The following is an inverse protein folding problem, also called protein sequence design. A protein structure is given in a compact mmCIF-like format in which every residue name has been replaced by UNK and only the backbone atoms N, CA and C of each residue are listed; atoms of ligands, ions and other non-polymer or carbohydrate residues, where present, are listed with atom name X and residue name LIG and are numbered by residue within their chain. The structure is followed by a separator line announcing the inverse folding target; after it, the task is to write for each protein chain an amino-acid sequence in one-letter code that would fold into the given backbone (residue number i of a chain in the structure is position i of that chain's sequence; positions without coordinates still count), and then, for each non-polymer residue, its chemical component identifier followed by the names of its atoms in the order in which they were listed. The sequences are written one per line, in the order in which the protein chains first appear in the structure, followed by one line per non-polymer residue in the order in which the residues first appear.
data_IF_247421303738
#
_entry.id   IF_247421303738
#
_cell.length_a   1.000
_cell.length_b   1.000
_cell.length_c   1.000
_cell.angle_alpha   90.00
_cell.angle_beta   90.00
_cell.angle_gamma   90.00
#
_symmetry.space_group_name_H-M   'P 1'
#
loop_
_entity.id
_entity.type
_entity.pdbx_description
1 polymer ?
#
# COMPACT_ATOMS: atom_id res chain seq x y z
N UNK A 1 -44.88 -51.46 32.20
CA UNK A 1 -44.97 -50.39 32.33
C UNK A 1 -43.33 -49.98 32.47
N UNK A 2 -42.22 -51.17 32.57
CA UNK A 2 -40.74 -51.02 32.49
C UNK A 2 -40.13 -51.10 31.10
N UNK A 3 -41.30 -51.76 29.88
CA UNK A 3 -40.86 -51.86 28.84
C UNK A 3 -40.77 -50.82 27.75
N UNK A 4 -42.54 -49.97 27.97
CA UNK A 4 -42.79 -48.90 27.28
C UNK A 4 -41.70 -47.42 27.82
N UNK A 5 -41.16 -47.27 28.29
CA UNK A 5 -40.21 -46.34 29.46
C UNK A 5 -38.67 -46.72 28.00
N UNK A 6 -38.51 -47.94 27.78
CA UNK A 6 -37.02 -48.10 27.31
C UNK A 6 -36.92 -48.17 26.03
N UNK A 7 -38.40 -48.28 25.05
CA UNK A 7 -38.68 -47.81 23.96
C UNK A 7 -38.71 -46.27 23.66
N UNK A 8 -38.94 -45.58 24.76
CA UNK A 8 -39.58 -43.91 24.79
C UNK A 8 -38.00 -43.32 24.91
N UNK A 9 -36.92 -43.49 25.36
CA UNK A 9 -35.64 -43.43 25.72
C UNK A 9 -34.39 -43.71 24.32
N UNK A 10 -34.96 -44.59 23.62
CA UNK A 10 -34.27 -45.22 22.69
C UNK A 10 -34.71 -44.22 21.57
N UNK A 11 -36.24 -43.89 21.44
CA UNK A 11 -36.43 -42.46 20.81
C UNK A 11 -36.16 -41.56 20.52
N UNK A 12 -35.92 -41.04 22.07
CA UNK A 12 -35.14 -39.48 22.07
C UNK A 12 -33.39 -39.57 21.91
N UNK A 13 -32.59 -41.20 22.36
CA UNK A 13 -31.21 -40.93 21.79
C UNK A 13 -31.41 -40.93 20.47
N UNK A 14 -32.65 -41.55 19.59
CA UNK A 14 -32.17 -41.25 18.20
C UNK A 14 -32.92 -40.15 17.61
N UNK A 15 -33.58 -39.22 18.12
CA UNK A 15 -34.31 -37.95 17.57
C UNK A 15 -32.28 -36.76 17.61
N UNK A 16 -31.45 -36.81 18.91
CA UNK A 16 -30.87 -36.32 19.03
C UNK A 16 -29.51 -36.57 18.21
N UNK A 17 -29.45 -37.52 17.50
CA UNK A 17 -28.44 -37.48 16.63
C UNK A 17 -28.97 -37.33 15.33
N UNK A 18 -30.13 -37.08 14.83
CA UNK A 18 -30.33 -36.59 13.26
C UNK A 18 -30.21 -34.98 13.53
N UNK A 19 -30.30 -34.33 14.74
CA UNK A 19 -30.50 -32.64 14.36
C UNK A 19 -28.70 -32.57 14.44
N UNK A 20 -27.32 -33.06 14.21
CA UNK A 20 -26.22 -32.84 13.86
C UNK A 20 -25.20 -33.20 12.53
N UNK A 21 -26.10 -33.05 11.61
CA UNK A 21 -25.38 -33.15 9.87
C UNK A 21 -25.71 -32.26 9.02
N UNK A 22 -26.41 -30.81 9.45
CA UNK A 22 -26.32 -30.26 7.85
C UNK A 22 -24.89 -29.23 7.81
N UNK A 23 -24.32 -29.41 8.89
CA UNK A 23 -22.98 -28.64 8.37
C UNK A 23 -22.29 -28.91 7.08
N UNK A 24 -22.11 -27.81 6.49
CA UNK A 24 -21.26 -28.15 5.14
C UNK A 24 -19.88 -27.93 5.55
N UNK A 25 -19.48 -28.42 4.96
CA UNK A 25 -17.74 -27.96 5.93
C UNK A 25 -17.47 -26.33 5.45
N UNK A 26 -17.23 -26.26 6.83
CA UNK A 26 -17.04 -24.72 6.87
C UNK A 26 -16.36 -23.90 6.37
N UNK A 27 -15.13 -24.33 5.77
CA UNK A 27 -14.03 -23.79 5.16
C UNK A 27 -13.10 -22.69 5.58
N UNK A 28 -11.93 -22.41 5.32
CA UNK A 28 -11.40 -21.80 6.04
C UNK A 28 -10.89 -20.77 5.37
N UNK A 29 -10.01 -19.44 5.86
CA UNK A 29 -9.55 -18.27 5.20
C UNK A 29 -7.87 -18.63 5.94
N UNK A 30 -7.04 -18.53 4.29
CA UNK A 30 -5.99 -17.97 4.32
C UNK A 30 -5.66 -16.74 3.67
N UNK A 31 -4.62 -16.09 4.68
CA UNK A 31 -4.54 -14.83 3.97
C UNK A 31 -3.22 -14.43 4.11
N UNK A 32 -2.76 -14.46 2.37
CA UNK A 32 -1.14 -13.77 2.60
C UNK A 32 -1.35 -12.14 2.36
N UNK A 33 -0.66 -11.85 3.70
CA UNK A 33 -0.80 -10.45 3.65
C UNK A 33 0.78 -9.59 3.17
N UNK A 34 0.47 -8.69 1.94
CA UNK A 34 1.39 -7.94 1.50
C UNK A 34 2.32 -7.16 2.46
N UNK A 35 1.53 -6.15 3.36
CA UNK A 35 2.19 -5.71 4.47
C UNK A 35 2.35 -5.51 5.95
N UNK A 36 3.54 -5.41 5.73
CA UNK A 36 4.05 -6.04 7.52
C UNK A 36 3.59 -5.14 8.28
N UNK A 37 3.60 -4.01 8.47
CA UNK A 37 3.20 -2.52 8.80
C UNK A 37 1.76 -2.93 9.50
N UNK A 38 1.24 -3.78 8.84
CA UNK A 38 -0.65 -4.19 9.18
C UNK A 38 -0.59 -5.48 9.91
N UNK A 39 0.40 -6.39 10.04
CA UNK A 39 0.13 -7.52 10.73
C UNK A 39 -0.54 -7.15 12.30
N UNK A 40 -0.11 -7.09 12.97
CA UNK A 40 -0.88 -7.20 14.13
C UNK A 40 -2.15 -6.54 13.74
N UNK A 41 -2.99 -5.60 13.45
CA UNK A 41 -4.32 -5.65 13.24
C UNK A 41 -4.69 -6.42 12.64
N UNK A 42 -3.91 -7.17 11.38
CA UNK A 42 -4.57 -8.06 10.73
C UNK A 42 -4.73 -9.57 11.36
N UNK A 43 -3.90 -9.63 12.52
CA UNK A 43 -4.03 -11.12 13.64
C UNK A 43 -5.49 -10.99 14.34
N UNK A 44 -5.57 -9.71 15.01
CA UNK A 44 -7.23 -9.12 15.73
C UNK A 44 -7.34 -9.61 14.89
N UNK A 45 -8.23 -8.91 13.44
CA UNK A 45 -9.31 -8.96 12.29
C UNK A 45 -9.40 -10.56 12.37
N UNK A 46 -8.74 -11.47 12.12
CA UNK A 46 -8.58 -12.66 11.71
C UNK A 46 -9.03 -13.17 13.49
N UNK A 47 -8.38 -12.92 14.08
CA UNK A 47 -9.36 -13.64 15.71
C UNK A 47 -10.69 -13.29 15.63
N UNK A 48 -10.91 -11.40 15.69
CA UNK A 48 -12.84 -11.43 15.61
C UNK A 48 -13.62 -12.35 14.74
N UNK A 49 -13.03 -12.16 13.60
CA UNK A 49 -13.92 -13.21 12.80
C UNK A 49 -14.06 -14.71 13.16
N UNK A 50 -13.13 -14.87 13.59
CA UNK A 50 -12.42 -16.16 14.27
C UNK A 50 -13.85 -16.68 15.11
N UNK A 51 -13.86 -16.16 15.88
CA UNK A 51 -14.16 -15.97 17.42
C UNK A 51 -15.90 -15.68 17.19
N UNK A 52 -16.55 -14.83 16.06
CA UNK A 52 -17.75 -14.22 15.98
C UNK A 52 -18.54 -15.31 14.86
N UNK A 53 -17.57 -15.89 13.70
CA UNK A 53 -18.86 -17.48 12.90
C UNK A 53 -18.03 -18.69 13.28
N UNK A 54 -16.79 -18.74 14.23
CA UNK A 54 -16.10 -20.25 13.90
C UNK A 54 -15.54 -20.43 12.66
N UNK A 55 -15.50 -19.58 11.75
CA UNK A 55 -14.19 -20.16 10.52
C UNK A 55 -12.86 -19.68 10.96
N UNK A 56 -11.82 -20.58 10.73
CA UNK A 56 -10.80 -20.17 10.99
C UNK A 56 -9.96 -18.99 10.47
N UNK A 57 -9.41 -18.27 10.41
CA UNK A 57 -8.65 -17.42 9.39
C UNK A 57 -7.08 -17.42 9.75
N UNK A 58 -6.42 -17.76 9.08
CA UNK A 58 -4.58 -17.70 9.01
C UNK A 58 -4.51 -16.46 8.01
N UNK A 59 -3.89 -15.72 9.03
CA UNK A 59 -2.53 -14.43 8.25
C UNK A 59 -1.28 -14.68 8.53
N UNK A 60 -0.85 -15.06 7.14
CA UNK A 60 0.60 -14.95 6.96
C UNK A 60 0.85 -13.50 6.18
N UNK A 61 2.14 -13.07 6.72
CA UNK A 61 2.67 -11.25 6.26
C UNK A 61 4.06 -12.10 5.49
N UNK A 62 4.08 -11.65 4.61
CA UNK A 62 5.33 -11.64 4.05
C UNK A 62 6.15 -10.11 3.98
N UNK A 63 7.74 -11.22 4.42
CA UNK A 63 8.69 -9.76 4.67
C UNK A 63 8.54 -8.78 3.63
N UNK A 64 9.44 -7.44 4.23
CA UNK A 64 9.21 -5.98 2.97
C UNK A 64 10.15 -6.90 1.73
N UNK A 65 9.30 -6.28 0.51
CA UNK A 65 10.42 -6.85 -0.75
C UNK A 65 10.36 -8.30 -1.00
N UNK A 66 9.60 -9.07 -0.40
CA UNK A 66 9.37 -10.46 -0.54
C UNK A 66 8.20 -11.62 -0.87
N UNK A 67 7.13 -10.35 -0.92
CA UNK A 67 5.64 -10.97 -1.19
C UNK A 67 6.01 -11.83 -2.18
N UNK A 68 6.37 -11.69 -3.28
CA UNK A 68 6.34 -12.34 -4.73
C UNK A 68 6.64 -13.61 -4.45
N UNK A 69 8.20 -13.66 -4.23
CA UNK A 69 8.91 -14.98 -3.28
C UNK A 69 7.97 -15.63 -2.59
N UNK A 70 7.35 -15.53 -1.58
CA UNK A 70 6.49 -16.08 -0.55
C UNK A 70 5.43 -16.35 -1.36
N UNK A 71 4.38 -15.82 -2.21
CA UNK A 71 3.30 -15.99 -2.89
C UNK A 71 3.75 -17.35 -3.81
N UNK A 72 4.76 -17.50 -4.24
CA UNK A 72 4.79 -18.38 -5.17
C UNK A 72 5.46 -19.99 -4.29
N UNK A 73 5.99 -19.71 -3.48
CA UNK A 73 6.77 -20.77 -2.09
C UNK A 73 4.65 -21.52 -1.70
N UNK A 74 4.18 -20.40 -0.94
CA UNK A 74 2.67 -20.57 -0.53
C UNK A 74 1.84 -21.17 -1.70
N UNK A 75 1.72 -20.95 -2.75
CA UNK A 75 0.90 -21.28 -3.76
C UNK A 75 1.29 -22.95 -3.92
N UNK A 76 2.04 -23.42 -4.09
CA UNK A 76 2.69 -24.82 -4.09
C UNK A 76 2.52 -25.59 -3.44
N UNK A 77 1.94 -25.11 -1.69
CA UNK A 77 1.56 -26.05 -0.59
C UNK A 77 0.45 -26.54 -1.09
N UNK A 78 -0.35 -27.84 -0.37
CA UNK A 78 -1.27 -28.58 -0.29
C UNK A 78 -2.61 -27.39 0.72
N UNK A 79 -2.01 -26.20 1.31
CA UNK A 79 -2.59 -25.53 2.13
C UNK A 79 -2.68 -24.13 1.79
N UNK A 80 -2.40 -24.08 0.35
CA UNK A 80 -2.28 -22.45 -0.31
C UNK A 80 -3.24 -21.69 0.12
N UNK A 81 -2.92 -20.02 -0.04
CA UNK A 81 -3.46 -19.16 0.44
C UNK A 81 -4.70 -19.16 -0.13
N UNK A 82 -6.14 -19.04 0.02
CA UNK A 82 -7.16 -18.63 -0.24
C UNK A 82 -7.49 -17.21 -0.62
N UNK A 83 -6.91 -16.54 0.19
CA UNK A 83 -7.14 -14.45 -0.14
C UNK A 83 -5.21 -14.47 -0.25
N UNK A 84 -5.15 -13.42 -1.53
CA UNK A 84 -3.53 -13.08 -1.80
C UNK A 84 -3.91 -11.64 -2.81
N UNK A 85 -2.85 -11.17 -3.21
CA UNK A 85 -2.86 -9.84 -3.85
C UNK A 85 -2.39 -10.18 -5.44
N UNK A 86 -2.60 -9.31 -6.07
CA UNK A 86 -2.61 -9.08 -7.27
C UNK A 86 -2.26 -7.56 -7.41
N UNK A 87 -0.70 -7.26 -7.08
CA UNK A 87 -0.79 -5.67 -7.07
C UNK A 87 -0.75 -5.12 -8.77
N UNK A 88 -0.47 -5.24 -9.32
CA UNK A 88 -0.10 -4.83 -10.76
C UNK A 88 -0.67 -5.70 -12.22
N UNK A 89 -0.13 -5.12 -13.44
CA UNK A 89 -0.63 -5.72 -14.36
C UNK A 89 -0.01 -6.88 -15.07
N UNK A 90 1.26 -6.99 -14.55
CA UNK A 90 2.28 -8.18 -14.61
C UNK A 90 1.56 -9.17 -13.91
N UNK A 91 1.40 -8.88 -12.66
CA UNK A 91 0.90 -10.21 -11.90
C UNK A 91 -0.40 -10.19 -12.15
N UNK A 92 -1.20 -9.47 -12.92
CA UNK A 92 -2.60 -10.17 -13.54
C UNK A 92 -2.02 -11.33 -14.65
N UNK A 93 -0.82 -11.06 -14.89
CA UNK A 93 -0.67 -11.77 -16.50
C UNK A 93 -0.29 -13.40 -15.73
N UNK A 94 0.55 -13.17 -14.79
CA UNK A 94 1.24 -14.57 -14.31
C UNK A 94 0.00 -14.86 -13.26
N UNK A 95 -1.00 -14.25 -12.11
CA UNK A 95 -1.70 -14.95 -11.73
C UNK A 95 -3.31 -15.42 -11.99
N UNK A 96 -3.62 -14.50 -13.09
CA UNK A 96 -4.69 -14.91 -13.82
C UNK A 96 -5.85 -16.34 -13.31
N UNK A 97 -4.83 -17.07 -13.57
CA UNK A 97 -5.32 -18.39 -13.48
C UNK A 97 -5.56 -19.06 -12.60
N UNK A 98 -5.26 -18.59 -11.45
CA UNK A 98 -5.43 -18.68 -10.10
C UNK A 98 -6.38 -17.61 -9.64
N UNK A 99 -6.98 -16.71 -10.14
CA UNK A 99 -7.94 -16.15 -9.52
C UNK A 99 -9.24 -15.98 -9.74
N UNK A 100 -10.37 -16.13 -8.82
CA UNK A 100 -11.55 -15.94 -9.13
C UNK A 100 -12.23 -14.86 -9.72
N UNK A 101 -13.16 -15.07 -10.93
CA UNK A 101 -13.74 -14.08 -11.40
C UNK A 101 -14.56 -13.43 -10.15
N UNK A 102 -14.64 -12.31 -9.98
CA UNK A 102 -14.84 -11.02 -8.73
C UNK A 102 -15.99 -10.45 -9.44
N UNK A 103 -16.41 -10.36 -10.74
CA UNK A 103 -17.58 -9.10 -11.23
C UNK A 103 -18.96 -9.26 -10.72
N UNK A 104 -19.45 -10.17 -10.27
CA UNK A 104 -20.84 -10.44 -9.71
C UNK A 104 -21.06 -10.88 -8.19
N UNK A 105 -19.82 -10.83 -8.00
CA UNK A 105 -19.69 -11.24 -6.21
C UNK A 105 -19.93 -10.11 -5.17
N UNK A 106 -20.83 -10.87 -4.07
CA UNK A 106 -20.91 -10.19 -2.54
C UNK A 106 -19.90 -8.67 -2.37
N UNK A 107 -19.04 -8.83 -2.89
CA UNK A 107 -17.69 -8.13 -2.50
C UNK A 107 -17.92 -6.93 -3.55
N UNK A 108 -17.82 -7.03 -4.48
CA UNK A 108 -18.02 -6.22 -5.85
C UNK A 108 -19.21 -5.47 -6.04
N UNK A 109 -19.95 -6.17 -5.18
CA UNK A 109 -21.16 -5.24 -4.93
C UNK A 109 -21.25 -3.87 -3.74
N UNK A 110 -20.63 -4.18 -3.16
CA UNK A 110 -19.85 -3.61 -2.00
C UNK A 110 -18.71 -1.68 -2.42
N UNK A 111 -18.32 -2.12 -3.61
CA UNK A 111 -17.49 -1.23 -3.94
C UNK A 111 -18.30 0.03 -4.36
N UNK A 112 -17.33 1.29 -3.55
CA UNK A 112 -17.99 2.60 -4.16
C UNK A 112 -17.95 3.36 -5.83
N UNK A 113 -16.15 2.33 -5.82
CA UNK A 113 -15.97 2.82 -7.05
C UNK A 113 -15.16 1.62 -8.06
N UNK A 114 -15.33 1.63 -9.42
CA UNK A 114 -14.29 0.26 -9.98
C UNK A 114 -13.08 1.17 -10.59
N UNK A 115 -12.39 2.39 -10.13
CA UNK A 115 -11.19 2.48 -10.26
C UNK A 115 -10.19 1.50 -9.74
N UNK A 116 -10.42 1.01 -8.93
CA UNK A 116 -9.02 0.28 -7.79
C UNK A 116 -9.77 -0.98 -8.30
N UNK A 117 -10.08 -1.50 -9.44
CA UNK A 117 -10.30 -3.18 -10.02
C UNK A 117 -9.54 -3.15 -11.53
N UNK A 118 -8.90 -4.63 -10.93
CA UNK A 118 -8.30 -5.27 -12.03
C UNK A 118 -8.71 -6.43 -13.11
N UNK A 119 -8.73 -6.58 -14.47
CA UNK A 119 -8.94 -7.10 -15.38
C UNK A 119 -8.50 -7.80 -16.25
N UNK A 120 -8.35 -9.30 -16.23
CA UNK A 120 -7.78 -9.83 -17.13
C UNK A 120 -8.31 -9.58 -18.77
N UNK A 121 -7.33 -10.18 -19.91
CA UNK A 121 -7.68 -10.12 -21.38
C UNK A 121 -9.20 -10.24 -21.68
N UNK A 122 -9.79 -11.22 -20.94
CA UNK A 122 -10.85 -12.12 -21.37
C UNK A 122 -12.31 -10.84 -20.60
N UNK A 123 -11.97 -9.72 -19.74
CA UNK A 123 -12.52 -8.92 -18.80
C UNK A 123 -12.98 -9.53 -17.41
N UNK A 124 -12.46 -10.11 -17.07
CA UNK A 124 -13.24 -10.95 -16.12
C UNK A 124 -12.40 -10.33 -14.96
N UNK A 125 -12.82 -9.66 -13.56
CA UNK A 125 -12.56 -9.32 -12.81
C UNK A 125 -11.96 -9.89 -12.04
N UNK A 126 -10.25 -9.83 -11.57
CA UNK A 126 -9.61 -10.92 -11.41
C UNK A 126 -9.09 -10.64 -10.00
N UNK A 127 -8.95 -9.16 -9.36
CA UNK A 127 -8.68 -8.45 -8.47
C UNK A 127 -9.45 -7.41 -8.27
N UNK A 128 -9.61 -6.81 -6.21
CA UNK A 128 -10.44 -5.76 -6.22
C UNK A 128 -9.43 -5.06 -5.48
N UNK A 129 -9.16 -3.66 -5.69
CA UNK A 129 -8.52 -2.87 -4.45
C UNK A 129 -9.38 -2.61 -3.14
N UNK A 130 -8.58 -3.00 -2.06
CA UNK A 130 -9.07 -2.97 -0.66
C UNK A 130 -8.72 -1.51 0.14
N UNK A 131 -7.63 -0.83 -0.22
CA UNK A 131 -7.65 0.04 0.44
C UNK A 131 -6.84 1.29 -0.38
N UNK A 132 -6.95 2.50 -0.59
CA UNK A 132 -6.47 3.19 -1.43
C UNK A 132 -5.51 4.16 -0.42
N UNK A 133 -4.05 4.79 -1.34
CA UNK A 133 -3.64 5.29 -0.02
C UNK A 133 -2.84 6.21 -1.34
N UNK A 134 -2.02 7.27 -0.37
CA UNK A 134 -1.28 8.17 -0.98
C UNK A 134 0.46 8.39 -0.90
N UNK A 135 1.04 8.89 -1.51
CA UNK A 135 2.10 9.31 -1.50
C UNK A 135 2.95 10.99 -1.71
N UNK A 136 4.15 11.18 -1.15
CA UNK A 136 5.24 12.28 -1.53
C UNK A 136 5.80 12.45 -0.54
N UNK A 137 6.15 13.92 -0.40
CA UNK A 137 7.09 13.70 0.71
C UNK A 137 6.23 14.92 2.08
N UNK A 138 5.98 13.88 3.26
CA UNK A 138 5.80 14.41 4.45
C UNK A 138 6.35 15.43 4.83
N UNK A 139 5.73 16.41 5.11
CA UNK A 139 6.66 17.55 5.89
C UNK A 139 6.53 18.16 7.21
N UNK A 140 7.44 18.59 7.90
CA UNK A 140 6.83 18.88 9.24
C UNK A 140 7.02 20.71 9.33
N UNK A 141 5.70 21.07 8.84
CA UNK A 141 5.74 22.31 8.96
C UNK A 141 6.55 23.47 10.48
N UNK A 142 6.34 23.05 11.46
CA UNK A 142 7.16 23.65 12.67
C UNK A 142 8.65 23.63 12.39
N UNK A 143 9.27 22.84 11.58
CA UNK A 143 10.52 22.70 11.15
C UNK A 143 10.83 24.02 9.93
N UNK A 144 9.82 23.77 9.06
CA UNK A 144 9.77 24.64 7.74
C UNK A 144 9.66 26.24 8.74
N UNK A 145 8.97 26.53 9.74
CA UNK A 145 8.70 27.56 10.03
C UNK A 145 9.87 28.46 10.66
N UNK A 146 10.74 27.11 11.95
CA UNK A 146 11.87 27.04 12.80
C UNK A 146 13.21 27.47 11.70
N UNK A 147 12.73 26.92 10.28
CA UNK A 147 13.95 27.81 9.45
C UNK A 147 13.80 29.17 8.80
N UNK A 148 12.31 29.46 9.48
CA UNK A 148 12.04 30.84 8.77
C UNK A 148 11.62 31.22 7.36
N UNK A 149 11.06 29.99 6.85
CA UNK A 149 10.17 29.57 5.44
C UNK A 149 8.83 29.42 5.90
N UNK A 150 7.67 29.14 5.06
CA UNK A 150 6.20 28.52 5.09
C UNK A 150 5.73 27.78 4.26
N UNK A 151 4.65 27.01 4.55
CA UNK A 151 4.46 25.79 3.39
C UNK A 151 4.38 26.46 2.17
N UNK A 152 4.31 27.88 2.06
CA UNK A 152 3.64 28.55 0.65
C UNK A 152 4.87 28.56 -0.29
N UNK A 153 6.20 28.29 0.65
CA UNK A 153 7.04 28.29 0.29
C UNK A 153 7.48 27.14 -0.49
N UNK A 154 7.13 25.81 -0.47
CA UNK A 154 6.88 24.26 -1.12
C UNK A 154 6.13 24.20 -2.10
N UNK A 155 5.27 25.16 -3.13
CA UNK A 155 4.67 25.05 -3.82
C UNK A 155 5.26 24.71 -5.36
N UNK A 156 6.01 24.55 -5.77
CA UNK A 156 6.99 23.57 -6.77
C UNK A 156 8.15 23.62 -6.33
N UNK A 157 9.11 22.80 -7.57
CA UNK A 157 10.60 22.21 -7.32
C UNK A 157 11.35 23.49 -6.59
N UNK A 158 11.72 24.41 -7.42
CA UNK A 158 12.49 25.50 -7.32
C UNK A 158 12.17 26.06 -5.91
N UNK A 159 11.08 26.18 -5.39
CA UNK A 159 10.92 26.27 -3.60
C UNK A 159 11.79 25.26 -2.77
N UNK A 160 10.70 24.20 -2.98
CA UNK A 160 11.00 22.55 -2.21
C UNK A 160 13.11 22.85 -2.61
N UNK A 161 13.45 22.84 -3.17
CA UNK A 161 14.86 22.89 -3.34
C UNK A 161 15.49 23.99 -2.89
N UNK A 162 15.10 25.38 -3.07
CA UNK A 162 15.94 26.62 -2.20
C UNK A 162 15.75 26.12 -0.58
N UNK A 163 14.24 25.70 0.20
CA UNK A 163 14.38 25.36 1.38
C UNK A 163 14.93 24.53 2.07
N UNK A 164 15.07 23.00 0.94
CA UNK A 164 15.90 22.15 1.05
C UNK A 164 17.43 22.53 1.82
N UNK A 165 17.96 22.52 0.44
CA UNK A 165 19.19 23.60 0.33
C UNK A 165 19.66 24.41 1.62
N UNK A 166 18.98 24.92 1.85
CA UNK A 166 18.88 25.81 3.04
C UNK A 166 19.10 25.62 4.37
N UNK A 167 18.01 24.68 4.60
CA UNK A 167 18.21 23.86 5.85
C UNK A 167 19.39 23.26 5.42
N UNK A 168 19.83 22.20 5.01
CA UNK A 168 21.04 21.36 5.12
C UNK A 168 22.74 21.82 5.23
N UNK A 169 22.72 23.26 4.64
CA UNK A 169 23.43 23.83 4.74
C UNK A 169 23.06 24.86 6.53
N UNK A 170 22.60 25.21 6.85
CA UNK A 170 22.40 25.46 8.08
C UNK A 170 21.83 24.11 9.46
N UNK A 171 22.17 22.79 9.17
CA UNK A 171 21.37 21.78 9.86
C UNK A 171 21.75 22.05 11.20
N UNK A 172 23.46 22.41 11.41
CA UNK A 172 23.82 22.27 12.43
C UNK A 172 23.71 23.49 13.37
N UNK A 173 23.16 24.88 12.87
CA UNK A 173 22.73 26.21 13.52
C UNK A 173 21.28 25.61 14.12
N UNK A 174 20.35 24.63 13.22
CA UNK A 174 19.02 24.43 13.38
C UNK A 174 18.71 23.11 14.24
N UNK A 175 20.01 22.50 14.18
CA UNK A 175 19.83 21.39 14.87
C UNK A 175 19.07 19.96 14.33
N UNK A 176 18.81 20.54 13.04
CA UNK A 176 17.97 19.40 12.15
C UNK A 176 18.74 19.32 10.72
N UNK A 177 17.86 18.22 9.85
CA UNK A 177 17.89 18.74 8.30
C UNK A 177 17.08 18.78 7.70
N UNK A 178 17.66 18.80 6.23
CA UNK A 178 16.37 18.74 5.41
C UNK A 178 15.25 17.52 5.01
N UNK A 179 16.65 16.20 4.92
CA UNK A 179 15.40 15.11 4.28
C UNK A 179 15.83 14.53 5.36
N UNK A 180 14.88 13.26 5.93
CA UNK A 180 15.76 11.65 6.90
C UNK A 180 15.88 11.17 5.92
N UNK A 181 17.01 9.78 6.22
CA UNK A 181 18.18 9.26 5.32
C UNK A 181 17.34 7.73 4.97
N UNK A 182 16.29 7.47 3.78
CA UNK A 182 15.92 6.44 3.62
C UNK A 182 16.91 5.76 2.38
N UNK A 183 17.09 4.07 2.87
CA UNK A 183 18.00 3.61 2.59
C UNK A 183 18.05 2.99 0.79
N UNK A 184 19.26 2.97 0.45
CA UNK A 184 18.93 2.19 -1.04
C UNK A 184 19.09 0.61 -0.45
N UNK A 185 18.64 -0.20 0.14
CA UNK A 185 18.83 -1.38 0.85
C UNK A 185 17.22 -2.05 0.34
N UNK A 186 16.94 -3.21 0.09
CA UNK A 186 16.09 -4.13 0.07
C UNK A 186 14.65 -3.94 0.96
N UNK A 187 14.71 -3.47 1.83
CA UNK A 187 13.80 -2.86 2.77
C UNK A 187 13.44 -1.40 2.31
N UNK A 188 13.94 -0.52 1.88
CA UNK A 188 13.73 0.66 2.04
C UNK A 188 13.70 1.47 0.16
N UNK A 189 14.80 0.81 -0.33
CA UNK A 189 14.77 1.11 -2.10
C UNK A 189 13.30 1.48 -2.53
N UNK A 190 12.16 0.90 -2.33
CA UNK A 190 10.90 1.25 -2.87
C UNK A 190 10.05 2.44 -2.86
N UNK A 191 11.35 3.43 -1.99
CA UNK A 191 10.57 4.65 -2.07
C UNK A 191 10.81 5.47 -3.14
N UNK A 192 12.45 5.31 -3.74
CA UNK A 192 12.74 5.76 -4.91
C UNK A 192 12.25 4.95 -5.90
N UNK A 193 12.45 3.20 -6.14
CA UNK A 193 12.59 2.91 -6.93
C UNK A 193 10.89 2.38 -7.76
N UNK A 194 9.95 2.20 -6.33
CA UNK A 194 8.55 2.11 -6.63
C UNK A 194 7.96 3.30 -6.95
N UNK A 195 7.66 4.47 -5.62
CA UNK A 195 7.06 5.77 -5.59
C UNK A 195 7.68 6.56 -6.11
N UNK A 196 8.94 7.26 -6.06
CA UNK A 196 9.40 8.24 -6.61
C UNK A 196 9.17 7.90 -8.00
N UNK A 197 9.85 7.14 -8.13
CA UNK A 197 10.20 6.69 -10.15
C UNK A 197 8.24 6.77 -10.73
N UNK A 198 7.00 6.52 -9.53
CA UNK A 198 6.01 7.11 -10.42
C UNK A 198 6.19 8.42 -11.08
N UNK A 199 6.92 9.16 -11.00
CA UNK A 199 6.74 10.24 -11.51
C UNK A 199 6.98 10.30 -12.81
N UNK A 200 8.04 9.80 -13.01
CA UNK A 200 8.70 9.28 -14.68
C UNK A 200 7.43 8.71 -15.49
N UNK A 201 7.08 7.66 -15.01
CA UNK A 201 5.95 7.07 -15.61
C UNK A 201 4.15 7.32 -15.55
N UNK A 202 4.23 7.90 -14.70
CA UNK A 202 2.55 9.21 -14.55
C UNK A 202 3.07 10.41 -15.99
N UNK A 203 3.75 10.84 -16.11
CA UNK A 203 4.32 11.68 -17.57
C UNK A 203 4.35 11.33 -18.52
N UNK A 204 5.02 10.20 -18.65
CA UNK A 204 4.61 9.29 -19.92
C UNK A 204 3.25 8.96 -20.42
N UNK A 205 3.00 8.07 -19.08
CA UNK A 205 1.59 7.89 -19.46
C UNK A 205 0.76 8.56 -19.56
N UNK A 206 0.48 10.02 -19.17
CA UNK A 206 -0.06 11.43 -19.16
C UNK A 206 0.20 12.03 -20.67
N UNK A 207 1.13 11.69 -21.22
CA UNK A 207 1.69 12.05 -22.49
C UNK A 207 1.34 11.07 -23.95
N UNK A 208 0.96 9.75 -23.37
CA UNK A 208 0.68 8.60 -24.26
C UNK A 208 -1.06 8.83 -23.95
N UNK A 209 -1.56 9.83 -23.43
CA UNK A 209 -3.49 9.56 -23.32
C UNK A 209 -4.09 8.77 -22.11
N UNK A 210 -2.90 8.38 -21.37
CA UNK A 210 -3.25 7.34 -20.23
C UNK A 210 -2.98 5.75 -20.81
N UNK A 211 -2.17 5.18 -19.73
CA UNK A 211 -1.86 3.72 -20.07
C UNK A 211 -2.62 3.17 -19.63
N UNK A 212 -3.61 2.28 -20.60
CA UNK A 212 -4.37 1.11 -19.97
C UNK A 212 -3.89 -0.37 -19.96
N UNK A 213 -2.93 -0.45 -20.75
CA UNK A 213 -2.18 -1.89 -20.09
C UNK A 213 -0.04 -1.58 -20.36
N UNK A 214 0.37 -2.50 -20.06
CA UNK A 214 1.62 -2.06 -20.12
C UNK A 214 2.02 -1.83 -21.25
N UNK A 215 2.88 -0.29 -21.33
CA UNK A 215 3.50 -0.35 -22.57
C UNK A 215 4.46 -0.90 -23.32
N UNK A 216 5.07 -1.08 -24.47
CA UNK A 216 6.23 -2.19 -24.72
C UNK A 216 7.47 -2.07 -23.92
N UNK A 217 7.71 -0.32 -23.86
CA UNK A 217 9.04 0.24 -23.34
C UNK A 217 8.77 1.66 -22.41
N UNK A 218 9.57 1.66 -21.34
CA UNK A 218 9.51 2.90 -21.21
C UNK A 218 10.99 3.84 -21.63
N UNK A 219 10.36 5.37 -22.03
CA UNK A 219 11.54 5.69 -22.64
C UNK A 219 12.29 6.74 -22.21
N UNK A 220 12.15 6.84 -20.94
CA UNK A 220 13.06 8.08 -20.04
C UNK A 220 13.26 9.28 -20.12
N UNK A 221 11.56 9.89 -20.80
CA UNK A 221 11.75 11.25 -20.90
C UNK A 221 11.68 12.60 -19.67
N UNK A 222 11.10 11.63 -18.89
CA UNK A 222 11.39 12.31 -17.39
C UNK A 222 11.96 12.13 -16.68
N UNK A 223 13.10 11.71 -17.13
CA UNK A 223 14.28 10.54 -15.74
C UNK A 223 15.23 11.60 -15.55
N UNK A 224 15.54 13.15 -15.96
CA UNK A 224 16.55 14.12 -15.29
C UNK A 224 15.23 14.50 -14.71
N UNK A 225 13.66 14.79 -14.40
CA UNK A 225 13.02 15.49 -13.81
C UNK A 225 13.14 14.47 -12.25
N UNK A 226 13.25 13.13 -12.11
CA UNK A 226 13.22 12.22 -11.47
C UNK A 226 15.09 12.57 -10.43
N UNK A 227 15.81 12.24 -11.49
CA UNK A 227 16.84 12.71 -10.98
C UNK A 227 17.29 14.14 -9.94
N UNK A 228 16.65 15.09 -10.47
CA UNK A 228 16.58 16.04 -10.15
C UNK A 228 15.95 16.41 -8.17
N UNK A 229 14.45 15.39 -8.23
CA UNK A 229 13.79 15.36 -6.88
C UNK A 229 15.24 13.70 -6.02
N UNK A 230 15.84 13.08 -6.69
CA UNK A 230 16.12 12.35 -5.98
C UNK A 230 17.43 12.97 -5.16
N UNK A 231 18.66 13.69 -6.31
CA UNK A 231 19.61 14.22 -5.60
C UNK A 231 18.96 15.23 -5.10
N UNK A 232 18.17 16.37 -4.57
CA UNK A 232 17.84 17.15 -3.87
C UNK A 232 17.61 15.95 -2.59
N UNK A 233 17.15 15.14 -2.68
CA UNK A 233 16.54 14.10 -1.31
C UNK A 233 18.23 13.72 -0.81
N UNK A 234 19.23 13.09 -1.46
CA UNK A 234 20.59 12.15 -1.34
C UNK A 234 21.25 13.34 -0.78
N UNK A 235 20.97 14.67 -0.99
CA UNK A 235 22.20 15.46 -1.47
C UNK A 235 22.43 16.52 -0.15
N UNK A 236 20.68 16.23 0.23
CA UNK A 236 19.99 17.08 1.49
C UNK A 236 19.61 16.84 2.63
N UNK A 237 20.35 15.46 2.71
CA UNK A 237 19.58 14.26 3.70
C UNK A 237 20.96 14.27 5.06
N UNK A 238 20.63 13.84 6.01
CA UNK A 238 21.26 13.57 7.84
C UNK A 238 22.60 12.89 7.15
N UNK A 239 22.45 11.60 6.03
CA UNK A 239 23.39 11.00 5.69
C UNK A 239 23.81 10.86 4.37
N UNK A 240 25.25 10.81 4.19
CA UNK A 240 25.70 10.80 2.91
C UNK A 240 25.23 10.13 1.92
N UNK A 241 25.19 10.71 0.88
CA UNK A 241 24.50 9.70 -0.17
C UNK A 241 25.13 8.10 -0.24
N UNK A 242 26.97 8.35 -0.40
CA UNK A 242 27.13 7.09 -0.61
C UNK A 242 27.19 5.98 0.65
N UNK A 243 27.01 6.69 1.92
CA UNK A 243 26.01 5.44 3.48
C UNK A 243 25.05 4.85 2.94
N UNK A 244 24.14 5.61 2.54
CA UNK A 244 22.50 4.93 2.05
C UNK A 244 22.73 3.57 1.26
N UNK A 245 23.43 3.09 1.15
CA UNK A 245 23.48 1.73 0.30
C UNK A 245 23.75 0.49 1.49
N UNK A 246 24.15 1.11 2.90
CA UNK A 246 24.42 0.26 3.79
C UNK A 246 23.08 -0.14 4.32
N UNK A 247 22.26 0.58 4.11
CA UNK A 247 20.91 -0.01 5.64
C UNK A 247 21.15 0.29 6.57
N UNK A 248 19.86 0.69 7.37
CA UNK A 248 20.28 0.35 8.77
C UNK A 248 19.68 1.91 9.41
N UNK A 249 19.58 3.01 8.67
CA UNK A 249 18.76 4.26 8.95
C UNK A 249 17.65 4.13 9.26
N UNK A 250 16.81 5.16 10.16
CA UNK A 250 15.90 5.07 11.16
C UNK A 250 14.93 6.12 10.26
N UNK A 251 14.99 6.22 8.76
CA UNK A 251 14.34 7.68 8.61
C UNK A 251 12.79 8.26 9.21
N UNK A 252 11.68 7.19 8.95
CA UNK A 252 11.03 7.72 10.40
C UNK A 252 11.01 7.88 12.02
N UNK A 253 12.37 7.65 12.52
CA UNK A 253 12.47 8.05 13.59
C UNK A 253 13.30 9.21 13.56
N UNK A 254 14.09 9.49 12.10
CA UNK A 254 14.51 10.55 12.55
C UNK A 254 13.41 11.98 12.06
N UNK A 255 12.36 11.61 11.22
CA UNK A 255 11.57 12.59 11.25
C UNK A 255 10.45 12.69 12.25
N UNK A 256 10.23 11.70 13.23
CA UNK A 256 9.57 11.70 14.47
C UNK A 256 10.36 12.14 15.39
N UNK A 257 11.39 12.24 15.53
CA UNK A 257 11.92 13.02 16.79
C UNK A 257 12.79 14.50 16.12
N UNK A 258 12.44 15.15 15.12
CA UNK A 258 12.21 16.58 14.91
C UNK A 258 13.78 16.71 14.41
N UNK A 259 14.80 15.65 13.32
CA UNK A 259 15.87 15.68 13.19
C UNK A 259 16.05 16.01 11.82
N UNK A 260 14.73 15.92 11.14
CA UNK A 260 14.82 16.06 10.09
C UNK A 260 13.01 16.88 9.50
N UNK A 261 13.13 17.46 8.44
CA UNK A 261 11.87 18.43 8.25
C UNK A 261 11.46 17.75 7.24
N UNK A 262 11.24 17.02 6.50
CA UNK A 262 11.24 15.97 5.26
C UNK A 262 11.36 14.29 5.59
N UNK A 263 10.21 13.74 5.08
CA UNK A 263 10.22 12.07 5.18
C UNK A 263 9.55 11.79 3.71
N UNK A 264 10.35 11.23 2.62
CA UNK A 264 9.66 10.39 1.69
C UNK A 264 9.16 9.22 1.82
N UNK A 265 7.63 9.23 2.21
CA UNK A 265 6.70 8.34 2.22
C UNK A 265 5.64 8.19 2.03
N UNK A 266 4.45 8.19 2.60
CA UNK A 266 3.50 7.23 2.82
C UNK A 266 2.12 7.92 3.11
N UNK A 267 1.03 7.44 3.22
CA UNK A 267 0.25 7.75 3.91
C UNK A 267 -0.39 6.49 4.75
N UNK A 268 0.40 5.45 4.66
CA UNK A 268 0.96 4.41 5.86
C UNK A 268 1.44 4.86 6.82
N UNK A 269 1.95 6.03 6.74
CA UNK A 269 3.47 6.47 8.06
C UNK A 269 2.54 7.26 9.02
N UNK A 270 1.18 7.39 8.59
CA UNK A 270 0.12 8.46 9.65
C UNK A 270 0.12 8.27 10.97
N UNK A 271 -0.85 7.08 11.51
CA UNK A 271 -0.78 6.82 12.53
C UNK A 271 0.67 6.76 13.85
N UNK A 272 2.07 6.08 13.06
CA UNK A 272 3.00 6.79 13.65
C UNK A 272 4.00 8.02 13.71
N UNK A 273 3.18 9.02 12.64
CA UNK A 273 3.88 10.18 12.75
C UNK A 273 3.21 11.00 13.16
N UNK A 274 1.67 11.22 13.16
CA UNK A 274 0.62 12.18 13.65
C UNK A 274 0.88 12.29 15.34
N UNK A 275 1.69 11.11 16.06
CA UNK A 275 1.37 10.92 17.66
C UNK A 275 2.76 11.75 17.75
N UNK A 276 3.62 12.17 16.84
CA UNK A 276 4.75 12.43 17.20
C UNK A 276 5.10 13.91 16.30
N UNK A 277 4.32 14.29 15.67
CA UNK A 277 4.20 15.20 14.77
C UNK A 277 2.78 15.95 14.49
N UNK A 278 1.73 16.25 15.17
CA UNK A 278 0.30 16.66 15.24
C UNK A 278 -0.19 17.09 13.90
N UNK A 279 1.09 18.15 13.26
CA UNK A 279 0.95 19.09 12.51
C UNK A 279 1.42 18.49 11.10
N UNK A 280 1.75 17.24 11.10
CA UNK A 280 2.54 16.98 9.85
C UNK A 280 1.32 16.68 8.71
N UNK A 281 1.99 17.18 7.67
CA UNK A 281 1.32 17.39 6.34
C UNK A 281 1.96 16.67 5.32
N UNK A 282 1.25 16.30 3.30
CA UNK A 282 2.22 15.66 2.80
C UNK A 282 1.69 17.47 1.74
N UNK A 283 3.39 16.93 0.48
CA UNK A 283 2.89 17.88 -0.37
C UNK A 283 3.78 16.68 -1.47
N UNK A 284 3.17 17.16 -2.76
CA UNK A 284 3.40 16.51 -4.00
C UNK A 284 4.81 16.44 -4.45
N UNK A 285 5.30 14.68 -5.07
CA UNK A 285 6.39 15.31 -5.52
C UNK A 285 6.65 16.03 -6.95
N UNK A 286 7.57 17.32 -6.43
CA UNK A 286 7.85 18.42 -7.82
C UNK A 286 8.90 18.21 -7.65
N UNK A 287 9.64 18.60 -9.09
CA UNK A 287 10.70 17.52 -9.77
C UNK A 287 10.78 18.71 -10.73
N UNK A 288 10.53 19.89 -11.09
CA UNK A 288 10.67 20.76 -12.05
C UNK A 288 9.55 20.24 -13.38
N UNK A 289 8.78 19.47 -13.56
CA UNK A 289 7.81 19.48 -14.73
C UNK A 289 7.09 20.93 -14.43
N UNK A 290 6.75 21.20 -16.16
CA UNK A 290 5.80 22.20 -16.76
C UNK A 290 4.62 22.19 -16.25
N UNK A 291 4.27 23.00 -15.49
CA UNK A 291 2.86 22.81 -14.60
C UNK A 291 2.76 22.10 -13.41
N UNK A 292 3.50 21.46 -12.89
CA UNK A 292 3.90 20.96 -11.30
C UNK A 292 3.31 21.71 -10.42
N UNK A 293 2.80 23.26 -10.52
CA UNK A 293 2.30 24.10 -9.28
C UNK A 293 1.10 23.51 -9.32
N UNK A 294 0.20 22.82 -10.10
CA UNK A 294 -1.15 22.28 -10.37
C UNK A 294 -1.18 20.59 -9.93
N UNK A 295 0.55 20.21 -9.65
CA UNK A 295 -0.23 18.82 -9.16
C UNK A 295 -0.46 18.41 -7.61
N UNK A 296 -1.07 17.11 -7.60
CA UNK A 296 -1.46 16.71 -6.16
C UNK A 296 -0.70 15.64 -5.65
N UNK A 297 -1.02 14.97 -4.71
CA UNK A 297 -0.23 14.09 -4.42
C UNK A 297 -0.25 12.69 -5.39
N UNK A 298 0.43 11.53 -5.08
CA UNK A 298 0.57 10.20 -5.78
C UNK A 298 -0.58 9.59 -5.25
N UNK A 299 -1.99 9.37 -5.80
CA UNK A 299 -2.65 8.54 -5.15
C UNK A 299 -2.52 7.02 -5.94
N UNK A 300 -3.30 6.22 -5.29
CA UNK A 300 -3.65 5.11 -6.14
C UNK A 300 -3.53 3.41 -4.72
N UNK A 301 -3.16 2.33 -5.40
CA UNK A 301 -2.92 1.45 -4.83
C UNK A 301 -2.34 0.06 -5.28
N UNK A 302 -1.24 -0.62 -4.57
CA UNK A 302 -0.78 -1.66 -5.30
C UNK A 302 -1.50 -3.22 -4.76
N UNK A 303 -2.79 -2.39 -3.60
CA UNK A 303 -3.24 -3.57 -2.35
C UNK A 303 -4.75 -4.08 -2.85
N UNK A 304 -4.67 -5.12 -3.93
CA UNK A 304 -5.74 -5.83 -4.06
C UNK A 304 -5.88 -7.24 -4.17
N UNK A 305 -7.14 -7.39 -3.24
CA UNK A 305 -7.70 -8.87 -3.00
C UNK A 305 -7.72 -9.60 -4.27
N UNK A 306 -7.62 -11.18 -4.14
CA UNK A 306 -7.94 -11.91 -5.43
C UNK A 306 -7.89 -13.14 -4.58
N UNK A 307 -9.21 -13.52 -5.23
CA UNK A 307 -9.43 -15.16 -4.07
C UNK A 307 -9.03 -16.14 -4.94
N UNK A 308 -8.45 -17.50 -4.57
CA UNK A 308 -7.65 -18.39 -5.22
C UNK A 308 -8.92 -19.32 -5.86
N UNK A 309 -8.78 -19.11 -7.25
CA UNK A 309 -9.82 -20.52 -7.54
C UNK A 309 -9.70 -22.00 -7.56
N UNK A 310 -8.32 -22.13 -7.45
CA UNK A 310 -8.00 -23.66 -6.76
C UNK A 310 -8.27 -24.54 -5.77
N UNK A 311 -8.94 -23.63 -4.83
CA UNK A 311 -9.17 -23.77 -3.21
C UNK A 311 -10.45 -24.54 -3.54
N UNK A 312 -11.20 -25.59 -2.42
CA UNK A 312 -12.48 -25.50 -2.33
C UNK A 312 -13.52 -24.95 -2.58
N UNK A 313 -14.42 -25.14 -2.97
CA UNK A 313 -16.03 -24.04 -2.80
C UNK A 313 -16.04 -23.38 -1.75
N UNK A 314 -16.14 -24.82 -0.92
CA UNK A 314 -15.93 -23.79 1.23
C UNK A 314 -15.06 -23.00 0.74
N UNK A 315 -13.60 -23.10 0.89
CA UNK A 315 -12.81 -22.33 1.19
C UNK A 315 -12.79 -20.69 0.28
N UNK A 316 -13.35 -21.03 -1.14
CA UNK A 316 -13.47 -19.52 -2.00
C UNK A 316 -14.85 -19.05 -1.15
N UNK A 317 -15.87 -19.75 -0.66
CA UNK A 317 -16.75 -19.16 -0.21
C UNK A 317 -16.70 -18.43 1.44
N UNK A 318 -16.01 -18.86 1.91
CA UNK A 318 -15.35 -18.88 3.17
C UNK A 318 -14.66 -17.28 3.55
N UNK A 319 -13.84 -17.21 2.36
CA UNK A 319 -12.79 -15.99 1.38
C UNK A 319 -13.73 -14.82 1.04
N UNK A 320 -15.05 -15.32 0.67
CA UNK A 320 -15.56 -13.77 -0.16
C UNK A 320 -16.46 -13.74 1.21
N UNK A 321 -17.08 -14.43 2.09
CA UNK A 321 -17.64 -14.35 3.42
C UNK A 321 -17.02 -13.58 4.49
N UNK A 322 -15.89 -13.63 4.74
CA UNK A 322 -14.58 -12.29 5.05
C UNK A 322 -14.27 -11.59 4.82
N UNK A 323 -14.19 -11.59 3.54
CA UNK A 323 -13.68 -10.06 2.55
C UNK A 323 -15.12 -9.10 3.20
N UNK A 324 -16.34 -9.23 2.47
CA UNK A 324 -17.68 -8.56 2.75
C UNK A 324 -17.52 -8.61 4.45
N UNK A 325 -17.08 -9.68 5.61
CA UNK A 325 -17.41 -9.03 6.47
C UNK A 325 -16.16 -7.88 7.11
N UNK A 326 -15.15 -8.12 6.40
CA UNK A 326 -14.08 -6.97 6.62
C UNK A 326 -14.26 -5.59 6.34
N UNK A 327 -15.35 -5.47 5.21
CA UNK A 327 -15.88 -3.61 5.29
C UNK A 327 -17.32 -3.60 5.55
N UNK A 328 -17.83 -4.55 5.85
CA UNK A 328 -19.45 -4.31 6.41
C UNK A 328 -19.65 -4.39 8.23
N UNK A 329 -18.35 -4.97 8.77
CA UNK A 329 -18.40 -5.37 10.36
C UNK A 329 -18.00 -3.77 10.80
N UNK A 330 -18.91 -3.32 11.27
CA UNK A 330 -18.06 -1.62 12.23
C UNK A 330 -16.89 -1.55 12.85
N UNK A 331 -16.54 -2.91 13.96
CA UNK A 331 -15.39 -2.44 14.38
C UNK A 331 -14.08 -3.06 13.58
N UNK A 332 -14.10 -4.16 12.58
CA UNK A 332 -13.19 -4.49 11.46
C UNK A 332 -12.73 -3.41 10.79
N UNK A 333 -13.83 -3.32 10.24
CA UNK A 333 -13.34 -1.85 9.21
C UNK A 333 -13.44 -0.69 10.18
N UNK A 334 -13.31 -0.38 11.19
CA UNK A 334 -12.72 0.93 11.55
C UNK A 334 -11.03 0.59 12.10
N UNK A 335 -10.79 -0.64 12.36
CA UNK A 335 -9.31 -1.20 12.41
C UNK A 335 -8.59 -1.34 11.17
N UNK A 336 -9.22 -1.94 9.93
CA UNK A 336 -8.39 -1.86 9.01
C UNK A 336 -8.09 -0.29 8.22
N UNK A 337 -9.47 0.36 8.32
CA UNK A 337 -9.30 2.10 7.63
C UNK A 337 -7.97 2.57 8.41
N UNK A 338 -8.07 2.36 9.59
CA UNK A 338 -7.11 3.34 10.69
C UNK A 338 -5.48 2.66 10.64
N UNK A 339 -5.26 1.56 9.79
CA UNK A 339 -4.34 1.08 9.33
C UNK A 339 -4.41 0.77 7.74
N UNK A 340 -5.32 0.98 6.87
CA UNK A 340 -5.12 1.31 5.83
C UNK A 340 -5.39 2.38 4.85
N UNK A 341 -5.79 3.31 5.50
CA UNK A 341 -6.18 4.67 5.10
C UNK A 341 -7.43 4.92 4.62
N UNK A 342 -7.90 4.19 3.51
CA UNK A 342 -9.46 4.23 2.61
C UNK A 342 -9.51 3.10 2.40
N UNK A 343 -10.89 2.51 2.69
CA UNK A 343 -11.24 1.39 2.09
C UNK A 343 -12.43 1.54 1.17
N UNK A 344 -11.77 1.21 -0.59
CA UNK A 344 -13.23 1.99 -1.00
C UNK A 344 -14.59 1.01 -1.52
N UNK A 345 -14.87 0.79 -0.73
CA UNK A 345 -16.21 0.20 -0.28
C UNK A 345 -17.60 1.00 0.80
N UNK A 346 -18.78 0.85 0.50
CA UNK A 346 -19.64 1.30 0.65
C UNK A 346 -20.21 1.70 2.33
N UNK A 347 -19.51 0.22 2.96
CA UNK A 347 -20.10 0.26 4.20
C UNK A 347 -18.57 0.39 4.92
N UNK A 348 -17.59 0.58 4.12
CA UNK A 348 -16.97 0.74 5.10
C UNK A 348 -16.32 2.02 6.10
N UNK A 349 -15.39 2.38 6.94
CA UNK A 349 -15.69 3.08 7.93
C UNK A 349 -14.50 4.40 7.19
N UNK A 350 -15.41 6.05 7.67
CA UNK A 350 -14.89 6.57 7.34
C UNK A 350 -13.28 7.00 7.61
N UNK A 351 -12.11 7.30 6.50
CA UNK A 351 -10.65 7.39 7.00
C UNK A 351 -10.97 8.75 7.69
N UNK A 352 -9.88 8.70 9.00
CA UNK A 352 -9.27 9.83 9.57
C UNK A 352 -8.11 10.53 9.51
N UNK A 353 -7.18 9.76 8.46
CA UNK A 353 -5.85 9.85 8.19
C UNK A 353 -6.05 11.71 7.41
N UNK A 354 -4.45 12.32 8.11
CA UNK A 354 -4.59 13.27 8.09
C UNK A 354 -3.72 13.61 6.38
N UNK A 355 -3.16 12.77 5.84
CA UNK A 355 -2.34 12.41 4.51
C UNK A 355 -3.31 12.13 3.51
N UNK A 356 -4.29 11.57 3.71
CA UNK A 356 -5.43 11.22 2.73
C UNK A 356 -6.54 12.77 2.55
N UNK A 357 -6.20 13.62 4.22
CA UNK A 357 -7.27 14.74 4.11
C UNK A 357 -6.14 15.74 3.41
N UNK A 358 -5.10 15.31 3.26
CA UNK A 358 -4.36 16.50 2.04
C UNK A 358 -4.53 16.22 0.93
N UNK A 359 -4.18 14.88 0.27
CA UNK A 359 -4.71 14.94 -0.95
C UNK A 359 -6.46 15.13 -1.20
N UNK A 360 -7.13 14.99 -0.67
CA UNK A 360 -7.94 15.33 -0.67
C UNK A 360 -8.65 16.92 -1.14
N UNK A 361 -7.32 17.68 0.10
CA UNK A 361 -7.30 19.12 -0.09
C UNK A 361 -6.67 19.40 -1.64
N UNK A 362 -5.79 18.98 -2.29
CA UNK A 362 -5.15 19.19 -3.49
C UNK A 362 -5.86 19.42 -4.97
N UNK A 363 -6.71 18.01 -4.74
CA UNK A 363 -8.05 17.75 -5.93
C UNK A 363 -9.42 18.48 -5.35
N UNK A 364 -9.57 19.12 -4.34
CA UNK A 364 -10.44 20.22 -4.22
C UNK A 364 -10.11 21.48 -4.63
N UNK A 365 -8.71 21.61 -4.22
CA UNK A 365 -8.26 23.17 -4.59
C UNK A 365 -7.45 23.02 -6.26
N UNK A 366 -8.46 22.04 -6.99
CA UNK A 366 -8.02 21.61 -8.60
C UNK A 366 -6.93 21.53 -9.08
N UNK A 367 -6.01 20.61 -8.15
CA UNK A 367 -4.53 19.94 -8.59
C UNK A 367 -5.37 18.68 -9.17
N UNK A 368 -4.44 18.37 -10.19
CA UNK A 368 -4.60 16.82 -10.75
C UNK A 368 -4.13 15.93 -9.73
N UNK A 369 -4.31 14.67 -9.69
CA UNK A 369 -4.08 13.66 -9.16
C UNK A 369 -2.99 12.49 -10.20
N UNK A 370 -1.99 12.41 -9.46
CA UNK A 370 -0.84 11.20 -10.16
C UNK A 370 -1.61 10.07 -9.58
N UNK A 371 -1.71 9.29 -10.56
CA UNK A 371 -2.16 8.15 -10.47
C UNK A 371 -1.06 7.26 -10.17
N UNK A 372 -0.90 6.04 -9.89
CA UNK A 372 0.40 4.97 -9.44
C UNK A 372 0.12 4.32 -11.05
N UNK A 373 0.65 4.86 -12.25
CA UNK A 373 1.53 4.72 -13.58
C UNK A 373 2.72 3.29 -13.58
N UNK A 374 3.04 2.88 -11.90
CA UNK A 374 3.89 2.27 -11.87
C UNK A 374 3.33 1.12 -12.00
N UNK A 375 1.56 0.58 -12.02
CA UNK A 375 1.22 -0.65 -11.76
C UNK A 375 0.95 -1.17 -13.43
N UNK A 376 1.12 -0.24 -14.64
CA UNK A 376 1.69 -0.75 -15.59
C UNK A 376 3.27 -0.71 -15.99
N UNK A 377 3.98 -0.69 -15.43
CA UNK A 377 5.40 -0.73 -15.53
C UNK A 377 5.73 -2.01 -16.28
N UNK A 378 6.49 -2.51 -17.06
CA UNK A 378 7.04 -3.94 -17.88
C UNK A 378 7.70 -4.37 -17.25
N UNK A 379 8.01 -5.39 -17.05
CA UNK A 379 8.81 -6.28 -15.81
C UNK A 379 9.43 -5.84 -14.35
N UNK A 380 8.58 -5.02 -13.88
CA UNK A 380 8.40 -4.46 -12.81
C UNK A 380 9.63 -4.78 -12.34
N UNK A 381 9.49 -5.94 -11.38
CA UNK A 381 10.30 -6.44 -10.56
C UNK A 381 11.57 -6.59 -10.52
N UNK A 382 12.39 -6.39 -12.15
CA UNK A 382 13.89 -6.70 -12.58
C UNK A 382 14.04 -5.17 -13.00
N UNK A 383 13.38 -4.66 -13.37
CA UNK A 383 13.41 -3.26 -13.31
C UNK A 383 13.57 -2.45 -12.27
N UNK A 384 12.96 -2.58 -10.84
CA UNK A 384 13.23 -1.88 -9.68
C UNK A 384 14.47 -2.75 -9.36
N UNK A 385 15.04 -3.94 -9.36
CA UNK A 385 16.21 -4.22 -9.35
C UNK A 385 17.56 -3.71 -9.59
N UNK A 386 17.21 -3.50 -10.97
CA UNK A 386 18.32 -2.73 -12.04
C UNK A 386 18.17 -1.29 -11.58
N UNK A 387 17.20 -0.60 -11.29
CA UNK A 387 16.89 0.47 -10.46
C UNK A 387 17.50 0.93 -9.25
N UNK A 388 17.85 -0.44 -8.14
CA UNK A 388 18.46 -0.54 -7.24
C UNK A 388 19.95 -0.24 -7.09
N UNK A 389 20.51 -1.14 -8.29
CA UNK A 389 21.50 -1.25 -8.33
C UNK A 389 22.09 -0.25 -8.89
N UNK A 390 21.86 0.63 -9.82
CA UNK A 390 22.37 1.99 -10.66
C UNK A 390 22.16 2.74 -10.01
N UNK A 391 21.33 3.57 -8.76
CA UNK A 391 21.16 4.08 -7.90
C UNK A 391 22.01 4.17 -6.43
N UNK A 392 22.91 2.78 -6.34
CA UNK A 392 23.50 2.29 -5.31
C UNK A 392 25.26 2.85 -6.23
N UNK A 393 25.20 2.30 -7.42
CA UNK A 393 26.04 3.17 -8.01
C UNK A 393 26.25 4.68 -8.08
N UNK A 394 25.35 4.99 -8.50
CA UNK A 394 25.27 6.55 -8.85
C UNK A 394 25.83 7.44 -7.55
N UNK A 395 24.82 6.96 -6.29
CA UNK A 395 25.12 7.55 -4.35
C UNK A 395 27.01 7.16 -4.50
N UNK A 396 27.16 5.83 -5.25
CA UNK A 396 28.74 5.76 -5.14
C UNK A 396 29.98 6.66 -5.44
N UNK A 397 29.63 7.44 -6.50
CA UNK A 397 30.06 8.42 -7.46
C UNK A 397 29.68 9.84 -6.50
N UNK A 398 28.76 9.40 -5.63
CA UNK A 398 28.79 11.92 -5.02
C UNK A 398 29.88 12.03 -4.29
N UNK A 399 30.54 13.16 -4.79
CA UNK A 399 31.38 13.91 -4.11
C UNK A 399 30.55 14.61 -3.03
N UNK A 400 31.45 14.64 -1.99
CA UNK A 400 30.80 15.59 -0.62
C UNK A 400 30.72 17.06 -0.73
#
# INVERSE_FOLDING_TARGET
MKKALSLLLIAILCVGLFAGCTGGEKGRVYWLNFKPESDEVLQEVAKMYTEETGVEVKVLTAASGTYNQTLLAEMDKAEAPTLFVIGNQNAVKEWKDYALNLKDSAIAKELNTDAYNMYDADGNLVSIGYCYECYGIIVNPTLIEKAGYKMDDLKNFEGLKKVAEDIHKRAKELGFDAFSASDMDDSSSWRFTGHMANLEYYYESRDAGGWKECPAEIKGTYMENFKNLYDLCINNSMTPAKELATGGHDAQNQFKTGKAAFYVNGSWEYSAVAEAVPNATMIPYYAGVEGEEKAGLNCGTENYWAINSKVSKADQKATMDFMVWCVTNKEASRKLVDTFGVMPYKSAAESTNGFLAAANKYSADGCYVMDWATNYQPNVNEYRKALVSALNAYNADQTE
#
